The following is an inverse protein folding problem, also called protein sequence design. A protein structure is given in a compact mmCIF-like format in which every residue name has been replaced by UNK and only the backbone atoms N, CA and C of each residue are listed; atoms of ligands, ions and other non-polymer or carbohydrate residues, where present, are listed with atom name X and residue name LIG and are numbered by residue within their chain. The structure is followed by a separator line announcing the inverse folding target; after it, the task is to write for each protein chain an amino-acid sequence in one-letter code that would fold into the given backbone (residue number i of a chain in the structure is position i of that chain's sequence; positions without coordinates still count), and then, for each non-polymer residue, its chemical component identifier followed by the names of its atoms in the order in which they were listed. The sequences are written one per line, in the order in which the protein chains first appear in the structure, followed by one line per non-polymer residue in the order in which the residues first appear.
data_IF_195777887486
#
_entry.id   IF_195777887486
#
_cell.length_a   1.000
_cell.length_b   1.000
_cell.length_c   1.000
_cell.angle_alpha   90.00
_cell.angle_beta   90.00
_cell.angle_gamma   90.00
#
_symmetry.space_group_name_H-M   'P 1'
#
loop_
_entity.id
_entity.type
_entity.pdbx_description
1 polymer ?
#
# COMPACT_ATOMS: atom_id res chain seq x y z
N UNK A 1 -6.58 6.92 4.61
CA UNK A 1 -6.67 8.16 5.48
C UNK A 1 -5.95 9.55 4.95
N UNK A 2 -6.65 11.12 5.38
CA UNK A 2 -6.03 12.07 5.24
C UNK A 2 -4.57 12.32 5.42
N UNK A 3 -3.39 11.96 5.04
CA UNK A 3 -2.03 12.07 5.57
C UNK A 3 -1.28 10.82 5.21
N UNK A 4 -1.89 9.67 4.95
CA UNK A 4 -0.99 8.45 4.42
C UNK A 4 -0.70 8.28 2.92
N UNK A 5 0.17 7.76 2.68
CA UNK A 5 0.86 7.69 1.70
C UNK A 5 0.14 5.81 1.47
N UNK A 6 -0.70 5.73 0.64
CA UNK A 6 -0.87 4.02 0.48
C UNK A 6 -0.63 3.70 -1.38
N UNK A 7 -0.26 2.81 -1.29
CA UNK A 7 0.66 2.12 -2.18
C UNK A 7 -0.20 0.62 -2.61
N UNK A 8 0.34 0.28 -4.03
CA UNK A 8 -0.43 -1.04 -4.80
C UNK A 8 0.59 -2.34 -4.11
N UNK A 9 -0.15 -3.47 -4.02
CA UNK A 9 1.04 -4.56 -4.04
C UNK A 9 1.91 -4.70 -4.52
N UNK A 10 2.09 -4.18 -5.56
CA UNK A 10 3.24 -4.44 -6.89
C UNK A 10 4.36 -3.48 -6.12
N UNK A 11 4.30 -2.21 -5.64
CA UNK A 11 4.60 -1.72 -5.21
C UNK A 11 5.52 -1.68 -3.89
N UNK A 12 4.41 -2.45 -3.08
CA UNK A 12 5.07 -3.13 -1.57
C UNK A 12 6.20 -4.55 -1.98
N UNK A 13 6.02 -5.00 -2.78
CA UNK A 13 6.99 -6.43 -3.44
C UNK A 13 8.35 -5.11 -3.87
N UNK A 14 8.29 -4.37 -4.28
CA UNK A 14 9.84 -3.02 -4.72
C UNK A 14 10.61 -2.75 -3.37
N UNK A 15 9.76 -2.58 -2.81
CA UNK A 15 10.20 -1.67 -1.37
C UNK A 15 10.29 -2.05 -0.09
N UNK A 16 9.40 -3.55 0.34
CA UNK A 16 9.31 -4.33 1.31
C UNK A 16 10.72 -3.93 2.05
N UNK A 17 11.79 -4.54 1.48
CA UNK A 17 12.96 -4.35 1.91
C UNK A 17 13.95 -2.99 3.10
N UNK A 18 13.39 -2.09 1.81
CA UNK A 18 13.77 -0.65 2.05
C UNK A 18 12.94 -0.09 3.09
N UNK A 19 11.23 0.07 3.16
CA UNK A 19 10.54 0.66 4.02
C UNK A 19 9.37 -0.13 4.78
N UNK A 20 9.06 0.18 5.62
CA UNK A 20 7.93 -0.22 6.42
C UNK A 20 6.67 0.11 5.78
N UNK A 21 5.50 -0.84 6.04
CA UNK A 21 4.20 -1.03 5.37
C UNK A 21 2.88 -1.66 6.51
N UNK A 22 2.25 -1.21 6.06
CA UNK A 22 0.87 -1.85 7.17
C UNK A 22 -0.29 -2.37 6.23
N UNK A 23 -0.20 -3.50 6.41
CA UNK A 23 -1.69 -4.00 5.43
C UNK A 23 -2.99 -3.46 5.69
N UNK A 24 -3.68 -2.75 4.55
CA UNK A 24 -4.76 -2.19 4.65
C UNK A 24 -6.02 -2.98 4.18
N UNK A 25 -5.52 -4.14 3.60
CA UNK A 25 -6.75 -5.03 2.39
C UNK A 25 -7.19 -4.48 1.47
N UNK A 26 -8.18 -5.68 1.51
CA UNK A 26 -8.67 -5.42 -0.24
C UNK A 26 -9.65 -4.16 -0.36
N UNK A 27 -9.60 -3.34 -1.15
CA UNK A 27 -10.51 -1.93 -1.46
C UNK A 27 -10.37 -2.23 -3.09
N UNK A 28 -12.25 -1.64 -2.96
CA UNK A 28 -12.54 -0.92 -4.56
C UNK A 28 -11.88 0.20 -4.89
N UNK A 29 -11.69 0.42 -5.84
CA UNK A 29 -10.60 1.20 -6.69
C UNK A 29 -11.16 1.38 -8.19
N UNK A 30 -11.69 2.64 -8.25
CA UNK A 30 -12.90 3.29 -9.24
C UNK A 30 -11.95 2.87 -10.58
N UNK A 31 -12.21 1.99 -11.38
CA UNK A 31 -11.51 1.75 -12.38
C UNK A 31 -10.18 0.19 -12.41
N UNK A 32 -10.29 -0.23 -11.42
CA UNK A 32 -9.46 -1.15 -11.22
C UNK A 32 -9.98 -2.41 -10.47
N UNK A 33 -10.91 -1.60 -10.29
CA UNK A 33 -11.88 -2.90 -9.24
C UNK A 33 -11.48 -3.16 -7.73
N UNK A 34 -11.18 -4.63 -7.41
CA UNK A 34 -10.58 -5.24 -6.06
C UNK A 34 -9.53 -4.95 -5.77
N UNK A 35 -8.25 -4.26 -4.78
CA UNK A 35 -6.97 -4.67 -5.17
C UNK A 35 -6.49 -4.84 -3.66
N UNK A 36 -5.82 -4.89 -3.33
CA UNK A 36 -4.50 -5.16 -1.84
C UNK A 36 -4.02 -4.15 -1.91
N UNK A 37 -3.70 -3.36 -0.61
CA UNK A 37 -3.22 -2.15 -0.81
C UNK A 37 -2.98 -2.45 0.60
N UNK A 38 -1.59 -0.95 0.58
CA UNK A 38 -0.82 -0.59 1.89
C UNK A 38 -0.11 0.76 2.12
N UNK A 39 -0.57 0.90 3.59
CA UNK A 39 0.14 2.15 4.16
C UNK A 39 1.68 1.97 4.18
N UNK A 40 2.21 2.82 3.57
CA UNK A 40 4.01 3.25 3.83
C UNK A 40 3.84 3.74 5.11
N UNK A 41 4.62 3.09 6.60
CA UNK A 41 4.50 3.91 7.59
C UNK A 41 5.87 4.65 7.85
N UNK A 42 7.18 4.12 7.13
CA UNK A 42 8.29 4.38 7.30
C UNK A 42 9.19 4.44 6.82
N UNK A 43 10.77 4.27 6.96
CA UNK A 43 12.02 3.87 6.63
C UNK A 43 12.29 2.89 6.87
N UNK A 44 13.17 2.32 6.64
CA UNK A 44 13.97 0.93 7.65
C UNK A 44 15.16 1.54 8.14
#
# INVERSE_FOLDING_TARGET
EPGRIQVTAATYERLRDKYLFEERGIINVKGKGEMITYWLTGRK
#
